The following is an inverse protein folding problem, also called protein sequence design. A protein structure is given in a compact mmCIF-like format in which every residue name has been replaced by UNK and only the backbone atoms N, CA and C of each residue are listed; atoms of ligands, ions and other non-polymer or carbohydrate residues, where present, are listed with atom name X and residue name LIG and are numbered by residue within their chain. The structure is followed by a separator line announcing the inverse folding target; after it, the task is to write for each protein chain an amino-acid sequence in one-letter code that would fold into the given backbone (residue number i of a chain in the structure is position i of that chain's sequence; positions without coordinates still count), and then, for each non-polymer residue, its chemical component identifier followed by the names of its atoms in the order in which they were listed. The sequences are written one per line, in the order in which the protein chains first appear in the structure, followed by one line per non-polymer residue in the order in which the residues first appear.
data_IF_622427276474
#
_entry.id   IF_622427276474
#
_cell.length_a   1.000
_cell.length_b   1.000
_cell.length_c   1.000
_cell.angle_alpha   90.00
_cell.angle_beta   90.00
_cell.angle_gamma   90.00
#
_symmetry.space_group_name_H-M   'P 1'
#
loop_
_entity.id
_entity.type
_entity.pdbx_description
1 polymer ?
#
# COMPACT_ATOMS: atom_id res chain seq x y z
N UNK A 1 -13.06 -0.93 3.71
CA UNK A 1 -12.43 -1.73 4.14
C UNK A 1 -13.41 -3.50 4.45
N UNK A 2 -13.32 -4.43 3.22
CA UNK A 2 -14.52 -5.68 3.40
C UNK A 2 -13.67 -6.66 4.08
N UNK A 3 -14.62 -7.12 5.45
CA UNK A 3 -14.39 -7.80 6.45
C UNK A 3 -14.36 -9.34 6.01
N UNK A 4 -13.27 -10.25 5.91
CA UNK A 4 -13.25 -11.34 5.51
C UNK A 4 -12.97 -12.73 6.85
N UNK A 5 -13.65 -13.82 6.82
CA UNK A 5 -13.36 -14.77 7.72
C UNK A 5 -13.57 -16.06 6.62
N UNK A 6 -13.68 -16.34 5.45
CA UNK A 6 -12.95 -17.30 5.00
C UNK A 6 -11.93 -17.10 3.93
N UNK A 7 -10.85 -18.01 4.50
CA UNK A 7 -9.52 -17.93 4.10
C UNK A 7 -9.40 -18.95 2.99
N UNK A 8 -9.67 -18.97 1.86
CA UNK A 8 -9.31 -19.96 0.52
C UNK A 8 -8.65 -19.96 -0.52
N UNK A 9 -8.25 -20.48 -1.53
CA UNK A 9 -7.03 -19.80 -2.34
C UNK A 9 -8.26 -18.92 -3.71
N UNK A 10 -9.06 -18.20 -3.72
CA UNK A 10 -9.61 -17.48 -4.08
C UNK A 10 -9.29 -15.73 -3.82
N UNK A 11 -9.37 -15.82 -2.30
CA UNK A 11 -8.85 -15.06 -1.54
C UNK A 11 -7.62 -14.39 -1.81
N UNK A 12 -6.50 -15.86 -1.46
CA UNK A 12 -4.83 -15.47 -1.86
C UNK A 12 -5.11 -14.82 -3.05
N UNK A 13 -5.57 -15.35 -4.29
CA UNK A 13 -5.37 -14.88 -5.77
C UNK A 13 -5.65 -13.19 -5.93
N UNK A 14 -7.38 -13.30 -5.18
CA UNK A 14 -7.64 -11.65 -4.99
C UNK A 14 -6.59 -10.76 -4.22
N UNK A 15 -6.23 -11.34 -3.49
CA UNK A 15 -4.82 -10.35 -2.53
C UNK A 15 -3.74 -9.81 -3.79
N UNK A 16 -3.29 -11.26 -4.21
CA UNK A 16 -2.23 -11.08 -5.37
C UNK A 16 -2.01 -10.63 -5.92
N UNK A 17 -3.39 -10.39 -7.14
CA UNK A 17 -4.56 -9.36 -7.94
C UNK A 17 -4.23 -7.96 -7.91
N UNK A 18 -5.04 -7.34 -6.66
CA UNK A 18 -5.05 -6.33 -5.92
C UNK A 18 -3.90 -5.45 -5.47
N UNK A 19 -2.74 -6.30 -4.54
CA UNK A 19 -0.98 -5.94 -5.18
C UNK A 19 -0.51 -5.52 -6.31
N UNK A 20 -0.57 -6.67 -7.03
CA UNK A 20 0.03 -6.50 -8.61
C UNK A 20 -0.70 -5.26 -8.86
N UNK A 21 -2.07 -4.61 -8.70
CA UNK A 21 -2.28 -3.52 -9.44
C UNK A 21 -1.50 -2.26 -8.93
N UNK A 22 -1.64 -2.43 -7.19
CA UNK A 22 -1.12 -1.51 -6.54
C UNK A 22 0.26 -1.01 -7.09
N UNK A 23 1.15 -1.85 -7.46
CA UNK A 23 2.71 -1.71 -7.71
C UNK A 23 2.71 -1.04 -9.46
N UNK A 24 1.42 -1.43 -10.04
CA UNK A 24 1.78 -0.46 -11.45
C UNK A 24 1.05 0.67 -11.04
N UNK A 25 0.07 0.83 -10.36
CA UNK A 25 -0.52 2.44 -9.90
C UNK A 25 0.49 3.27 -9.55
N UNK A 26 1.60 2.65 -8.07
CA UNK A 26 2.68 3.55 -7.49
C UNK A 26 3.46 4.20 -8.95
N UNK A 27 3.87 2.46 -9.60
CA UNK A 27 5.06 3.13 -10.51
C UNK A 27 4.71 4.69 -11.56
N UNK A 28 3.00 4.39 -11.83
CA UNK A 28 2.82 5.14 -13.02
C UNK A 28 2.72 6.35 -12.45
N UNK A 29 2.19 6.52 -11.12
CA UNK A 29 1.88 7.65 -9.88
C UNK A 29 3.06 8.18 -10.13
N UNK A 30 3.76 7.80 -9.48
CA UNK A 30 5.36 8.30 -9.48
C UNK A 30 6.34 8.57 -10.53
N UNK A 31 5.86 8.17 -11.19
CA UNK A 31 6.98 8.40 -12.93
C UNK A 31 6.19 9.92 -13.24
N UNK A 32 4.84 9.67 -13.37
CA UNK A 32 4.38 10.98 -13.59
C UNK A 32 4.80 12.17 -12.77
N UNK A 33 5.04 12.04 -11.61
CA UNK A 33 4.93 13.28 -10.77
C UNK A 33 6.28 13.47 -9.84
N UNK A 34 7.29 12.69 -10.44
CA UNK A 34 8.45 12.38 -10.14
C UNK A 34 9.10 13.76 -10.41
N UNK A 35 8.78 14.54 -11.77
CA UNK A 35 9.71 15.63 -12.06
C UNK A 35 9.43 16.72 -11.30
N UNK A 36 8.01 17.11 -10.82
CA UNK A 36 7.64 17.84 -10.04
C UNK A 36 8.26 17.95 -8.85
N UNK A 37 8.39 16.65 -7.85
CA UNK A 37 9.53 16.69 -6.67
C UNK A 37 10.70 16.75 -6.95
N UNK A 38 11.35 16.09 -8.07
CA UNK A 38 12.77 16.70 -8.16
C UNK A 38 13.27 18.38 -8.47
N UNK A 39 12.09 19.24 -8.70
CA UNK A 39 12.43 20.40 -9.01
C UNK A 39 12.32 21.25 -7.79
N UNK A 40 11.91 19.96 -6.58
CA UNK A 40 11.94 20.60 -5.28
C UNK A 40 13.53 20.45 -4.35
N UNK A 41 13.85 19.67 -4.82
CA UNK A 41 14.72 18.78 -4.22
C UNK A 41 14.65 17.93 -3.72
N UNK A 42 13.35 17.12 -3.94
CA UNK A 42 12.61 15.68 -3.36
C UNK A 42 12.55 14.78 -3.99
N UNK A 43 12.70 13.55 -3.68
CA UNK A 43 12.37 12.32 -4.45
C UNK A 43 10.69 11.67 -3.96
N UNK A 44 9.96 11.30 -4.90
CA UNK A 44 8.78 11.23 -4.37
C UNK A 44 8.75 9.27 -4.02
N UNK A 45 8.37 8.77 -2.98
CA UNK A 45 8.36 7.19 -2.53
C UNK A 45 6.89 6.51 -3.15
N UNK A 46 6.81 6.15 -3.46
CA UNK A 46 5.33 5.64 -3.54
C UNK A 46 5.84 4.25 -3.78
N UNK A 47 5.28 3.20 -2.86
CA UNK A 47 5.50 1.98 -2.49
C UNK A 47 4.70 1.06 -2.10
N UNK A 48 4.32 0.05 -2.77
CA UNK A 48 3.51 -1.43 -1.71
C UNK A 48 4.18 -1.78 -0.92
N UNK A 49 4.21 -1.75 0.17
CA UNK A 49 4.76 -2.49 1.38
C UNK A 49 4.42 -3.45 2.22
N UNK A 50 5.02 -4.42 2.33
CA UNK A 50 4.46 -5.69 3.07
C UNK A 50 4.92 -5.73 4.44
N UNK A 51 4.29 -6.01 5.29
CA UNK A 51 5.04 -6.24 6.76
C UNK A 51 4.43 -7.38 7.41
N UNK A 52 5.32 -8.36 8.34
CA UNK A 52 4.58 -8.80 9.41
C UNK A 52 5.27 -8.49 10.15
N UNK A 53 4.50 -8.84 11.94
CA UNK A 53 4.85 -8.03 12.85
C UNK A 53 6.03 -8.87 13.49
N UNK A 54 7.01 -7.64 13.24
CA UNK A 54 9.09 -8.17 13.43
C UNK A 54 9.54 -7.96 12.73
N UNK A 55 8.87 -8.13 10.82
CA UNK A 55 10.02 -8.36 9.91
C UNK A 55 9.35 -7.20 8.84
N UNK A 56 10.17 -6.36 8.31
CA UNK A 56 9.60 -5.63 7.31
C UNK A 56 9.75 -6.24 5.85
N UNK A 57 9.52 -7.74 6.00
CA UNK A 57 9.65 -7.85 4.60
C UNK A 57 9.16 -9.72 5.14
N UNK A 58 7.73 -9.48 4.46
CA UNK A 58 6.85 -10.56 5.02
C UNK A 58 6.64 -11.36 3.96
N UNK A 59 7.22 -13.07 4.39
CA UNK A 59 6.78 -13.78 3.02
C UNK A 59 5.73 -13.71 2.79
N UNK A 60 5.55 -14.63 1.16
CA UNK A 60 4.32 -14.26 0.16
C UNK A 60 3.13 -15.11 1.06
N UNK A 61 3.12 -15.44 2.51
CA UNK A 61 2.17 -16.16 3.21
C UNK A 61 0.98 -15.26 3.74
N UNK A 62 0.21 -14.39 2.49
CA UNK A 62 -0.69 -13.34 3.31
C UNK A 62 -1.62 -13.57 4.20
N UNK A 63 -1.86 -15.17 4.75
CA UNK A 63 -2.67 -15.57 5.82
C UNK A 63 -1.52 -15.80 6.76
N UNK A 64 -0.60 -15.26 7.04
CA UNK A 64 0.20 -15.16 8.15
C UNK A 64 -0.52 -14.18 9.26
N UNK A 65 -0.36 -14.31 9.92
CA UNK A 65 -0.76 -13.66 11.72
C UNK A 65 -0.10 -12.37 11.26
N UNK A 66 -0.44 -11.24 11.81
CA UNK A 66 -0.23 -9.62 11.33
C UNK A 66 0.55 -9.25 10.49
N UNK A 67 0.56 -10.29 9.41
CA UNK A 67 0.38 -9.93 7.61
C UNK A 67 -0.43 -8.20 7.47
N UNK A 68 0.62 -7.45 7.00
CA UNK A 68 -0.34 -6.20 6.24
C UNK A 68 0.40 -5.94 5.00
N UNK A 69 -0.21 -5.40 4.28
CA UNK A 69 0.18 -4.73 2.61
C UNK A 69 -0.44 -3.73 2.71
N UNK A 70 0.13 -2.53 2.07
CA UNK A 70 -0.78 -0.82 2.38
C UNK A 70 0.45 -0.24 1.04
N UNK A 71 0.05 0.76 0.36
CA UNK A 71 0.47 1.23 -0.02
C UNK A 71 1.33 2.90 0.78
N UNK A 72 2.90 2.78 0.65
CA UNK A 72 3.39 3.94 1.45
C UNK A 72 3.90 5.04 0.57
N UNK A 73 3.49 6.12 1.05
CA UNK A 73 4.04 7.42 0.26
C UNK A 73 4.16 8.42 1.52
N UNK A 74 5.88 8.93 0.54
CA UNK A 74 6.51 9.56 1.23
C UNK A 74 7.55 10.37 0.26
N UNK A 75 8.37 11.41 0.96
CA UNK A 75 9.63 12.04 0.25
C UNK A 75 10.49 12.02 0.79
N UNK A 76 11.64 11.44 0.09
CA UNK A 76 13.48 11.86 0.59
C UNK A 76 13.80 12.91 0.12
N UNK A 77 14.41 13.52 1.03
CA UNK A 77 14.62 14.84 1.12
C UNK A 77 16.45 14.83 1.62
N UNK A 78 17.49 15.22 1.44
CA UNK A 78 18.89 15.33 2.64
C UNK A 78 19.37 14.20 3.19
N UNK A 79 18.51 12.67 2.20
CA UNK A 79 18.97 11.70 3.39
C UNK A 79 18.43 11.59 4.18
N UNK A 80 16.93 12.19 4.20
CA UNK A 80 15.95 11.54 5.47
C UNK A 80 14.78 11.53 4.52
N UNK A 81 14.05 10.50 5.41
CA UNK A 81 12.90 10.01 4.85
C UNK A 81 11.76 10.69 5.70
N UNK A 82 10.41 10.68 5.16
CA UNK A 82 9.57 11.64 5.63
C UNK A 82 8.26 11.06 4.67
N UNK A 83 7.35 10.39 6.26
CA UNK A 83 6.27 9.62 5.77
C UNK A 83 5.36 10.52 5.79
N UNK A 84 4.42 10.53 4.81
CA UNK A 84 2.92 11.13 4.47
C UNK A 84 2.29 10.94 4.66
N UNK A 85 1.64 9.37 3.93
CA UNK A 85 0.49 8.81 4.40
C UNK A 85 0.92 7.53 4.28
N UNK A 86 -0.37 6.67 3.92
CA UNK A 86 -0.26 5.50 3.66
C UNK A 86 -1.61 5.11 3.18
N UNK A 87 -1.72 3.74 2.25
CA UNK A 87 -3.17 3.24 1.87
C UNK A 87 -3.18 1.81 1.97
N UNK A 88 -4.44 1.03 2.75
CA UNK A 88 -4.35 0.13 3.99
C UNK A 88 -5.08 -0.87 2.52
N UNK A 89 -4.31 -2.31 2.15
CA UNK A 89 -4.56 -2.85 0.71
C UNK A 89 -5.30 -4.31 1.74
N UNK A 90 -4.04 -4.89 2.05
CA UNK A 90 -4.70 -6.27 2.85
C UNK A 90 -4.10 -6.19 4.41
N UNK A 91 -4.95 -6.57 5.01
CA UNK A 91 -4.41 -6.79 6.74
C UNK A 91 -5.18 -8.30 7.16
N UNK A 92 -4.31 -9.03 7.71
CA UNK A 92 -4.59 -10.07 8.81
C UNK A 92 -4.25 -10.26 9.78
N UNK A 93 -5.77 -10.60 10.66
CA UNK A 93 -5.49 -10.10 12.40
C UNK A 93 -5.92 -11.42 13.10
N UNK A 94 -5.23 -12.03 13.81
CA UNK A 94 -5.58 -13.43 14.59
C UNK A 94 -6.17 -12.52 16.03
N UNK A 95 -7.56 -12.53 15.92
CA UNK A 95 -8.04 -12.03 17.22
C UNK A 95 -9.19 -13.14 17.68
N UNK A 96 -8.56 -13.69 19.14
CA UNK A 96 -9.25 -14.28 20.37
C UNK A 96 -9.60 -16.04 20.16
N UNK A 97 -10.21 -15.94 18.72
CA UNK A 97 -10.79 -17.57 18.40
C UNK A 97 -10.83 -17.78 16.78
N UNK A 98 -10.56 -16.67 16.05
CA UNK A 98 -11.15 -16.57 14.80
C UNK A 98 -10.05 -15.60 13.78
N UNK A 99 -9.52 -16.25 12.79
CA UNK A 99 -8.38 -15.38 11.81
C UNK A 99 -9.85 -14.49 11.17
N UNK A 100 -9.23 -13.36 11.29
CA UNK A 100 -10.02 -11.93 10.69
C UNK A 100 -9.07 -11.62 9.47
N UNK A 101 -9.50 -11.09 8.04
CA UNK A 101 -8.70 -10.59 7.28
C UNK A 101 -9.61 -9.51 6.84
N UNK A 102 -9.15 -8.36 6.17
CA UNK A 102 -9.71 -7.03 5.93
C UNK A 102 -9.02 -6.71 4.62
N UNK A 103 -9.45 -6.45 3.46
CA UNK A 103 -9.10 -6.26 2.18
C UNK A 103 -9.84 -5.14 1.66
N UNK A 104 -9.37 -4.28 0.98
CA UNK A 104 -9.72 -2.75 0.60
C UNK A 104 -10.95 -3.10 -0.58
N UNK A 105 -12.13 -2.41 -0.49
CA UNK A 105 -13.36 -2.59 -1.28
C UNK A 105 -12.80 -1.62 -2.32
N UNK A 106 -11.52 -0.87 -2.64
CA UNK A 106 -11.43 0.01 -3.97
C UNK A 106 -10.93 -0.56 -4.39
N UNK A 107 -11.86 -0.63 -6.07
CA UNK A 107 -10.78 -0.50 -7.32
C UNK A 107 -9.55 0.12 -7.89
N UNK A 108 -8.80 -0.26 -8.93
CA UNK A 108 -8.21 0.07 -9.31
C UNK A 108 -7.97 1.24 -10.17
N UNK A 109 -9.07 1.97 -10.00
CA UNK A 109 -9.10 3.66 -10.12
C UNK A 109 -9.76 4.17 -9.33
N UNK A 110 -10.44 3.69 -8.24
CA UNK A 110 -10.31 4.19 -6.77
C UNK A 110 -9.44 4.34 -6.52
N UNK A 111 -8.55 3.44 -5.88
CA UNK A 111 -6.79 3.59 -5.21
C UNK A 111 -5.74 4.65 -6.28
N UNK A 112 -5.51 4.82 -7.57
CA UNK A 112 -5.18 5.51 -8.17
C UNK A 112 -6.05 6.99 -8.17
N UNK A 113 -6.99 7.23 -8.10
CA UNK A 113 -7.34 8.28 -8.07
C UNK A 113 -7.16 8.99 -6.41
N UNK A 114 -7.23 8.38 -5.75
CA UNK A 114 -6.87 8.47 -3.92
C UNK A 114 -5.40 8.76 -3.88
N UNK A 115 -4.90 7.86 -4.72
CA UNK A 115 -2.74 8.23 -4.63
C UNK A 115 -2.13 9.33 -5.56
N UNK A 116 -3.44 9.50 -6.31
CA UNK A 116 -3.03 10.78 -7.05
C UNK A 116 -3.43 12.21 -5.91
N UNK A 117 -4.79 12.28 -5.13
CA UNK A 117 -4.72 13.07 -4.53
C UNK A 117 -4.32 13.45 -3.85
N UNK A 118 -3.44 12.35 -2.43
CA UNK A 118 -2.80 12.81 -1.96
C UNK A 118 -1.09 12.95 -2.23
N UNK A 119 -0.83 12.91 -3.42
CA UNK A 119 0.03 13.26 -3.90
C UNK A 119 0.49 14.72 -4.71
N UNK A 120 -0.80 15.08 -5.21
CA UNK A 120 -1.37 16.25 -5.16
C UNK A 120 -1.13 17.42 -4.24
N UNK A 121 -1.60 17.10 -3.01
CA UNK A 121 -2.35 17.90 -1.54
C UNK A 121 -0.46 18.08 -1.18
N UNK A 122 0.62 16.99 -1.50
CA UNK A 122 1.93 17.01 -1.23
C UNK A 122 2.34 18.27 -2.05
N UNK A 123 1.85 18.55 -3.09
CA UNK A 123 2.86 19.59 -4.08
C UNK A 123 2.48 20.86 -3.74
N UNK A 124 1.03 20.83 -2.96
CA UNK A 124 0.36 22.48 -3.06
C UNK A 124 0.81 22.93 -1.25
N UNK A 125 0.97 21.60 -0.50
CA UNK A 125 2.06 22.31 0.83
C UNK A 125 3.58 22.65 0.12
#
# INVERSE_FOLDING_TARGET
MKQIIHFDRQLKEDIENIESLCNTICMTVATEYQPLFFERGQHLILELVRKQKGNKQADKDYFNDDYESFIEIGIEQDDDYFPNGYIPIWKCKEEWFQKTGYLTSKNELELERILRAMVIEMLEE
#
